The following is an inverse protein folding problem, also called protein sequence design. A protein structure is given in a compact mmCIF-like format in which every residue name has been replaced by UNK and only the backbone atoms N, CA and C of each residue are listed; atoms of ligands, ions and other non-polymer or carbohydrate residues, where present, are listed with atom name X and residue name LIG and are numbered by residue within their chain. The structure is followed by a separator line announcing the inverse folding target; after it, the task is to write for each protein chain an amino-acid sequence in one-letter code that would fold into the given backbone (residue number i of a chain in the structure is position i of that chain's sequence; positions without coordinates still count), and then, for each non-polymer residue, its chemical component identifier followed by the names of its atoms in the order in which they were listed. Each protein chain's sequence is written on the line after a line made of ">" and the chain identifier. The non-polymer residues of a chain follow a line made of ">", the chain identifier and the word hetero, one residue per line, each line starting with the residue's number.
data_IF_975674207246
#
_entry.id   IF_975674207246
#
_cell.length_a   1.000
_cell.length_b   1.000
_cell.length_c   1.000
_cell.angle_alpha   90.00
_cell.angle_beta   90.00
_cell.angle_gamma   90.00
#
_symmetry.space_group_name_H-M   'P 1'
#
loop_
_entity.id
_entity.type
_entity.pdbx_description
1 polymer ?
#
# COMPACT_ATOMS: atom_id res chain seq x y z
N UNK A 1 -17.63 -17.76 9.07
CA UNK A 1 -17.15 -17.32 7.76
C UNK A 1 -17.35 -16.13 7.56
N UNK A 2 -16.36 -14.67 8.40
CA UNK A 2 -16.79 -13.60 8.27
C UNK A 2 -15.09 -13.27 8.06
N UNK A 3 -13.87 -13.50 9.28
CA UNK A 3 -13.00 -13.31 8.68
C UNK A 3 -11.85 -13.24 7.99
N UNK A 4 -12.44 -14.42 6.82
CA UNK A 4 -11.81 -14.76 5.47
C UNK A 4 -12.36 -13.49 4.69
N UNK A 5 -13.53 -12.42 4.69
CA UNK A 5 -13.90 -11.61 3.71
C UNK A 5 -13.24 -10.10 4.54
N UNK A 6 -13.08 -10.20 5.54
CA UNK A 6 -13.11 -8.76 6.48
C UNK A 6 -11.05 -8.69 6.10
N UNK A 7 -10.49 -10.16 6.15
CA UNK A 7 -8.90 -9.57 6.00
C UNK A 7 -8.90 -9.29 4.48
N UNK A 8 -9.69 -10.05 3.37
CA UNK A 8 -9.69 -9.32 1.55
C UNK A 8 -9.95 -8.50 1.94
N UNK A 9 -11.30 -7.60 2.48
CA UNK A 9 -11.21 -5.83 2.19
C UNK A 9 -9.78 -4.91 2.64
N UNK A 10 -9.27 -5.69 3.98
CA UNK A 10 -7.88 -4.73 4.79
C UNK A 10 -7.06 -4.71 3.65
N UNK A 11 -7.05 -6.08 2.99
CA UNK A 11 -5.58 -5.83 1.96
C UNK A 11 -5.45 -5.28 0.61
N UNK A 12 -6.98 -5.35 0.10
CA UNK A 12 -7.64 -4.57 -0.67
C UNK A 12 -7.31 -2.47 -0.42
N UNK A 13 -8.02 -2.66 0.48
CA UNK A 13 -7.71 -0.94 1.03
C UNK A 13 -6.56 -1.29 1.47
N UNK A 14 -5.37 -1.95 2.06
CA UNK A 14 -3.60 -1.73 1.87
C UNK A 14 -3.31 -1.59 0.75
N UNK A 15 -3.37 -2.50 -0.41
CA UNK A 15 -3.07 -1.97 -1.48
C UNK A 15 -3.57 -0.74 -2.25
N UNK A 16 -4.74 -0.79 -2.15
CA UNK A 16 -5.18 0.89 -2.78
C UNK A 16 -4.66 2.05 -2.37
N UNK A 17 -4.32 1.75 -1.12
CA UNK A 17 -3.57 2.97 -0.07
C UNK A 17 -1.74 2.73 -0.38
N UNK A 18 -1.32 1.45 -0.83
CA UNK A 18 -0.27 1.80 -0.83
C UNK A 18 0.46 2.05 -2.72
N UNK A 19 -0.75 2.08 -3.62
CA UNK A 19 -0.47 2.97 -4.97
C UNK A 19 -0.60 4.25 -4.70
N UNK A 20 -2.06 5.00 -3.89
CA UNK A 20 -1.68 5.97 -3.71
C UNK A 20 -0.80 6.52 -3.34
N UNK A 21 0.28 6.31 -2.49
CA UNK A 21 1.40 6.32 -1.55
C UNK A 21 2.30 6.71 -2.62
N UNK A 22 2.57 5.07 -3.63
CA UNK A 22 3.10 5.46 -4.84
C UNK A 22 3.30 7.26 -5.57
N UNK A 23 1.75 7.40 -5.90
CA UNK A 23 1.58 8.37 -6.97
C UNK A 23 1.97 9.54 -5.94
N UNK A 24 1.29 9.94 -4.38
CA UNK A 24 1.95 11.00 -3.84
C UNK A 24 3.05 10.93 -3.78
N UNK A 25 4.00 10.16 -3.88
CA UNK A 25 5.54 10.04 -3.79
C UNK A 25 6.11 10.53 -4.67
N UNK A 26 5.66 10.38 -5.86
CA UNK A 26 5.82 10.37 -7.35
C UNK A 26 5.79 12.17 -7.83
N UNK A 27 4.58 12.50 -7.08
CA UNK A 27 4.42 14.11 -6.57
C UNK A 27 5.20 14.68 -6.01
N UNK A 28 5.33 14.38 -5.08
CA UNK A 28 6.47 15.12 -4.04
C UNK A 28 7.67 14.93 -4.08
N UNK A 29 8.07 14.52 -5.65
CA UNK A 29 9.82 14.42 -5.63
C UNK A 29 10.68 15.36 -5.51
N UNK A 30 10.12 16.34 -5.76
CA UNK A 30 11.24 17.43 -5.47
C UNK A 30 11.94 17.43 -3.57
N UNK A 31 11.67 16.52 -3.00
CA UNK A 31 11.82 16.12 -1.85
C UNK A 31 12.35 14.99 -1.57
N UNK A 32 13.48 14.52 -1.97
CA UNK A 32 13.90 13.06 -1.96
C UNK A 32 14.07 12.38 -1.18
N UNK A 33 14.00 12.73 0.10
CA UNK A 33 13.38 12.15 1.26
C UNK A 33 11.88 11.39 1.49
N UNK A 34 11.39 12.61 1.02
CA UNK A 34 9.59 12.30 1.10
C UNK A 34 9.23 10.99 0.18
N UNK A 35 10.15 10.98 -0.91
CA UNK A 35 9.99 9.90 -2.38
C UNK A 35 10.29 9.02 -1.45
N UNK A 36 11.83 8.60 -0.91
CA UNK A 36 11.76 7.33 -0.52
C UNK A 36 11.28 6.72 0.45
N UNK A 37 10.27 7.67 1.53
CA UNK A 37 9.12 6.77 2.79
C UNK A 37 7.96 6.87 2.07
N UNK A 38 7.31 7.25 0.85
CA UNK A 38 6.63 6.99 -0.19
C UNK A 38 6.52 6.05 -1.00
N UNK A 39 7.76 5.45 -1.69
CA UNK A 39 7.82 4.45 -1.89
C UNK A 39 8.12 2.82 -1.03
N UNK A 40 8.35 3.17 -0.08
CA UNK A 40 8.61 1.88 0.94
C UNK A 40 7.65 2.17 1.44
N UNK A 41 6.90 2.96 2.19
CA UNK A 41 5.51 2.85 2.58
C UNK A 41 4.98 2.53 1.66
N UNK A 42 4.62 2.74 0.43
CA UNK A 42 3.88 2.08 -0.89
C UNK A 42 4.01 0.82 -0.81
N UNK A 43 5.08 0.38 -0.84
CA UNK A 43 5.39 -0.86 -1.75
C UNK A 43 5.30 -1.80 -0.42
N UNK A 44 5.41 -1.37 0.53
CA UNK A 44 5.15 -2.33 1.92
C UNK A 44 3.93 -2.74 2.22
N UNK A 45 3.24 -1.73 1.94
CA UNK A 45 1.26 -1.70 1.96
C UNK A 45 0.69 -2.65 0.92
N UNK A 46 1.30 -2.60 -0.35
CA UNK A 46 1.24 -3.40 -1.53
C UNK A 46 1.39 -4.92 -1.00
N UNK A 47 2.96 -4.90 -0.32
CA UNK A 47 3.21 -6.36 -0.16
C UNK A 47 1.94 -7.00 1.14
N UNK A 48 1.57 -6.30 2.14
CA UNK A 48 1.11 -6.86 3.11
C UNK A 48 -0.43 -6.89 2.48
N UNK A 49 -0.76 -6.10 2.14
CA UNK A 49 -2.27 -6.08 1.10
C UNK A 49 -2.54 -7.15 -0.05
N UNK A 50 -1.40 -7.68 -0.36
CA UNK A 50 -1.22 -9.04 -1.22
C UNK A 50 -1.40 -10.10 -0.52
N UNK A 51 -0.40 -10.35 0.76
CA UNK A 51 -0.62 -11.06 1.76
C UNK A 51 -1.77 -11.46 2.29
N UNK A 52 -2.50 -10.67 2.74
CA UNK A 52 -3.55 -10.39 3.27
C UNK A 52 -4.86 -11.30 2.68
N UNK A 53 -4.60 -10.53 1.15
CA UNK A 53 -5.88 -11.57 0.28
C UNK A 53 -5.23 -12.75 0.10
N UNK A 54 -3.99 -13.16 0.48
CA UNK A 54 -3.32 -14.58 -0.05
C UNK A 54 -3.10 -15.01 -1.63
N UNK A 55 -2.53 -13.88 -1.99
CA UNK A 55 -1.66 -13.98 -3.87
C UNK A 55 -0.08 -13.56 -3.34
#
# INVERSE_FOLDING_TARGET
>A
MTTTTHVQRIGEIAELAGVGAFITGGILSIHHYVIAAFFLGGAAAIYIGKKLRGQ
#
